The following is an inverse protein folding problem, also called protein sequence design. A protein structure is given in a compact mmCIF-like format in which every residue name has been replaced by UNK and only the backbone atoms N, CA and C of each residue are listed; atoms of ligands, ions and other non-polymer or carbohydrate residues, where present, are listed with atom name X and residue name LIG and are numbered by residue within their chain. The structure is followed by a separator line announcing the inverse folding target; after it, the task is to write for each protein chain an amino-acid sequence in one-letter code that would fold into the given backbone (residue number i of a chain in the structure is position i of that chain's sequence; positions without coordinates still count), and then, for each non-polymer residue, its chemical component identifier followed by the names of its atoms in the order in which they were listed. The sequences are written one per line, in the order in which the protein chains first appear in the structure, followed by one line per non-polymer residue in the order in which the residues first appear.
data_IF_397794784624
#
_entry.id   IF_397794784624
#
_cell.length_a   1.000
_cell.length_b   1.000
_cell.length_c   1.000
_cell.angle_alpha   90.00
_cell.angle_beta   90.00
_cell.angle_gamma   90.00
#
_symmetry.space_group_name_H-M   'P 1'
#
loop_
_entity.id
_entity.type
_entity.pdbx_description
1 polymer ?
#
# COMPACT_ATOMS: atom_id res chain seq x y z
N UNK A 1 19.85 27.89 -12.98
CA UNK A 1 19.60 26.45 -12.95
C UNK A 1 20.55 25.71 -13.62
N UNK A 2 21.41 25.21 -12.57
CA UNK A 2 22.54 24.22 -13.54
C UNK A 2 21.91 23.31 -13.45
N UNK A 3 22.27 22.09 -14.83
CA UNK A 3 21.28 21.16 -15.00
C UNK A 3 21.76 20.11 -14.16
N UNK A 4 21.23 19.22 -13.88
CA UNK A 4 21.17 17.85 -12.91
C UNK A 4 22.24 16.67 -13.44
N UNK A 5 23.38 16.28 -13.26
CA UNK A 5 24.08 15.64 -14.13
C UNK A 5 23.21 14.49 -14.13
N UNK A 6 23.88 13.95 -15.66
CA UNK A 6 23.26 12.74 -15.81
C UNK A 6 23.79 11.54 -14.91
N UNK A 7 23.00 10.69 -14.10
CA UNK A 7 23.42 9.55 -13.50
C UNK A 7 23.31 7.69 -14.40
N UNK A 8 24.47 7.04 -13.84
CA UNK A 8 24.75 6.03 -14.09
C UNK A 8 23.37 5.29 -13.79
N UNK A 9 23.50 3.76 -14.43
CA UNK A 9 21.98 2.95 -13.82
C UNK A 9 22.35 2.42 -12.31
N UNK A 10 23.69 2.47 -11.85
CA UNK A 10 23.50 1.74 -11.22
C UNK A 10 23.56 3.05 -9.46
N UNK A 11 24.11 4.33 -10.18
CA UNK A 11 23.54 5.34 -9.19
C UNK A 11 21.98 5.45 -9.15
N UNK A 12 21.03 5.14 -10.22
CA UNK A 12 20.00 5.20 -10.24
C UNK A 12 19.12 3.98 -9.61
N UNK A 13 19.98 2.88 -9.60
CA UNK A 13 19.48 1.43 -8.63
C UNK A 13 19.60 1.31 -7.23
N UNK A 14 20.89 2.78 -6.88
CA UNK A 14 21.05 2.38 -5.34
C UNK A 14 20.06 3.48 -4.93
N UNK A 15 19.54 4.52 -5.72
CA UNK A 15 19.01 5.20 -5.19
C UNK A 15 17.11 5.03 -4.62
N UNK A 16 17.13 3.83 -5.24
CA UNK A 16 15.80 3.25 -5.08
C UNK A 16 15.97 1.88 -4.39
N UNK A 17 16.63 0.90 -4.27
CA UNK A 17 17.25 -0.40 -3.72
C UNK A 17 16.43 -0.64 -2.21
N UNK A 18 16.88 0.67 -1.23
CA UNK A 18 16.23 0.10 -0.13
C UNK A 18 14.76 0.55 0.01
N UNK A 19 14.15 0.55 -1.07
CA UNK A 19 12.72 0.57 -1.22
C UNK A 19 12.06 -0.80 -1.51
N UNK A 20 13.15 -1.78 -2.37
CA UNK A 20 12.96 -3.28 -1.90
C UNK A 20 12.34 -3.28 -0.63
N UNK A 21 13.38 -3.42 0.15
CA UNK A 21 13.50 -4.02 1.62
C UNK A 21 12.02 -3.28 1.94
N UNK A 22 11.36 -1.74 1.88
CA UNK A 22 10.57 -1.15 2.82
C UNK A 22 9.04 -1.80 2.21
N UNK A 23 9.24 -2.84 0.91
CA UNK A 23 8.17 -3.32 0.41
C UNK A 23 8.05 -4.27 0.49
N UNK A 24 8.91 -5.31 1.04
CA UNK A 24 8.44 -6.17 1.64
C UNK A 24 8.48 -6.43 2.65
N UNK A 25 8.19 -5.32 3.56
CA UNK A 25 7.89 -5.07 5.21
C UNK A 25 6.51 -5.02 5.01
N UNK A 26 5.49 -4.10 3.67
CA UNK A 26 4.85 -3.67 3.51
C UNK A 26 3.69 -4.39 3.03
N UNK A 27 4.37 -5.26 2.07
CA UNK A 27 3.90 -6.99 1.68
C UNK A 27 3.55 -7.60 3.11
N UNK A 28 4.55 -8.03 3.85
CA UNK A 28 4.38 -9.00 4.89
C UNK A 28 3.25 -8.46 5.55
N UNK A 29 3.03 -7.39 6.27
CA UNK A 29 2.13 -6.51 6.81
C UNK A 29 0.43 -6.64 6.46
N UNK A 30 0.59 -6.52 4.50
CA UNK A 30 -0.73 -6.58 4.11
C UNK A 30 -1.09 -7.61 4.26
N UNK A 31 -0.26 -8.69 3.80
CA UNK A 31 -1.06 -10.26 3.47
C UNK A 31 -0.81 -11.20 4.92
N UNK A 32 -0.30 -10.45 6.63
CA UNK A 32 -0.65 -11.04 7.46
C UNK A 32 -1.08 -10.39 8.63
N UNK A 33 -1.38 -9.06 8.45
CA UNK A 33 -2.17 -8.80 9.60
C UNK A 33 -3.17 -9.21 10.51
N UNK A 34 -4.37 -9.18 9.41
CA UNK A 34 -5.60 -9.91 9.72
C UNK A 34 -5.51 -11.46 10.21
N UNK A 35 -4.47 -11.85 9.64
CA UNK A 35 -4.20 -13.49 9.96
C UNK A 35 -3.31 -13.47 11.27
N UNK A 36 -2.79 -13.35 11.64
CA UNK A 36 -1.88 -11.92 13.11
C UNK A 36 -3.04 -12.16 14.12
N UNK A 37 -3.76 -10.98 13.91
CA UNK A 37 -4.96 -10.65 14.66
C UNK A 37 -5.87 -11.64 14.69
N UNK A 38 -6.43 -12.22 14.15
CA UNK A 38 -7.10 -13.92 13.78
C UNK A 38 -6.67 -14.59 14.69
N UNK A 39 -5.27 -14.97 14.66
CA UNK A 39 -4.52 -16.52 15.27
C UNK A 39 -4.47 -15.54 17.01
N UNK A 40 -4.17 -14.31 16.95
CA UNK A 40 -4.15 -13.86 18.21
C UNK A 40 -5.53 -13.98 18.94
N UNK A 41 -6.55 -14.39 18.32
CA UNK A 41 -7.75 -14.39 18.97
C UNK A 41 -8.91 -13.40 18.97
N UNK A 42 -8.88 -12.41 17.63
CA UNK A 42 -9.55 -11.90 17.16
C UNK A 42 -10.86 -12.35 16.58
N UNK A 43 -11.63 -10.98 16.92
CA UNK A 43 -13.07 -12.03 16.32
C UNK A 43 -13.27 -11.21 14.59
N UNK A 44 -13.61 -11.68 13.98
CA UNK A 44 -13.65 -11.44 12.46
C UNK A 44 -14.76 -10.26 12.21
N UNK A 45 -15.71 -10.16 13.26
CA UNK A 45 -16.41 -8.59 13.36
C UNK A 45 -15.54 -7.48 13.78
N UNK A 46 -14.51 -7.79 14.46
CA UNK A 46 -13.99 -6.63 14.92
C UNK A 46 -12.72 -6.34 14.03
N UNK A 47 -12.36 -7.55 13.38
CA UNK A 47 -10.68 -7.52 12.42
C UNK A 47 -10.99 -6.04 11.81
N UNK A 48 -11.93 -5.17 10.50
CA UNK A 48 -11.92 -4.34 10.25
C UNK A 48 -11.55 -3.25 10.90
N UNK A 49 -11.96 -3.17 12.10
CA UNK A 49 -11.39 -1.76 12.90
C UNK A 49 -9.85 -1.85 13.03
N UNK A 50 -9.17 -2.92 12.94
CA UNK A 50 -7.59 -2.78 13.18
C UNK A 50 -6.84 -2.06 11.87
N UNK A 51 -7.45 -2.18 10.64
CA UNK A 51 -7.57 -1.49 8.84
C UNK A 51 -8.03 -0.19 9.11
N UNK A 52 -8.53 0.48 10.06
CA UNK A 52 -8.15 2.17 10.14
C UNK A 52 -6.83 2.46 10.18
N UNK A 53 -5.75 1.85 11.26
CA UNK A 53 -4.90 2.83 11.45
C UNK A 53 -3.92 2.83 10.01
N UNK A 54 -3.51 2.21 8.95
CA UNK A 54 -2.88 2.07 7.77
C UNK A 54 -3.17 3.33 7.15
N UNK A 55 -4.64 3.52 6.50
CA UNK A 55 -4.95 4.66 5.49
C UNK A 55 -4.55 6.42 6.71
N UNK A 56 -5.10 6.04 7.81
CA UNK A 56 -5.22 6.93 8.82
C UNK A 56 -3.61 7.67 8.86
N UNK A 57 -2.54 6.80 9.22
CA UNK A 57 -1.14 6.99 9.05
C UNK A 57 -0.10 7.25 8.17
N UNK A 58 -1.22 6.62 7.05
CA UNK A 58 -0.43 6.97 5.43
C UNK A 58 -0.87 8.77 5.09
N UNK A 59 -2.11 8.97 6.01
CA UNK A 59 -2.86 10.60 5.44
C UNK A 59 -2.33 11.62 6.32
N UNK A 60 -1.98 11.10 7.75
CA UNK A 60 -1.15 12.03 8.74
C UNK A 60 0.28 12.14 8.66
N UNK A 61 1.02 10.68 8.17
CA UNK A 61 2.83 10.64 8.33
C UNK A 61 2.88 11.36 7.28
N UNK A 62 3.09 10.89 5.90
CA UNK A 62 3.55 11.49 4.51
C UNK A 62 3.70 13.14 4.73
N UNK A 63 2.56 13.55 5.00
CA UNK A 63 2.40 15.13 4.98
C UNK A 63 3.25 15.99 6.04
N UNK A 64 3.77 15.60 6.99
CA UNK A 64 4.42 15.55 8.28
C UNK A 64 5.89 15.04 7.85
N UNK A 65 5.91 14.32 7.61
CA UNK A 65 7.56 13.56 7.24
C UNK A 65 8.23 14.25 5.60
N UNK A 66 7.20 14.81 4.90
CA UNK A 66 7.61 15.52 3.37
C UNK A 66 7.83 17.10 4.23
N UNK A 67 7.04 17.54 4.47
CA UNK A 67 7.56 18.76 5.12
C UNK A 67 8.46 18.75 5.89
N UNK A 68 8.78 18.03 6.90
CA UNK A 68 9.66 18.20 8.20
C UNK A 68 11.27 17.67 7.33
N UNK A 69 11.19 16.94 6.27
CA UNK A 69 12.32 16.54 5.11
C UNK A 69 12.72 17.54 4.65
N UNK A 70 12.01 18.30 4.60
CA UNK A 70 12.00 19.81 3.81
C UNK A 70 13.28 20.66 4.25
N UNK A 71 12.90 20.51 5.42
CA UNK A 71 13.50 21.46 6.28
C UNK A 71 14.91 21.19 7.51
N UNK A 72 14.82 20.06 6.65
CA UNK A 72 16.24 19.09 7.94
C UNK A 72 17.68 19.27 6.89
N UNK A 73 18.56 19.72 7.66
CA UNK A 73 20.18 19.60 6.75
C UNK A 73 20.74 18.77 7.85
N UNK A 74 21.28 17.50 7.81
CA UNK A 74 22.74 17.19 8.63
C UNK A 74 23.58 16.48 7.44
N UNK A 75 24.45 15.72 8.22
CA UNK A 75 25.53 15.11 7.78
C UNK A 75 25.28 13.86 7.12
N UNK A 76 24.14 13.10 6.94
CA UNK A 76 23.68 12.22 6.54
C UNK A 76 22.58 12.54 5.07
N UNK A 77 22.39 13.69 5.02
CA UNK A 77 21.32 14.34 4.01
C UNK A 77 20.13 14.95 4.89
N UNK A 78 19.23 15.20 3.94
CA UNK A 78 17.82 16.02 4.16
C UNK A 78 17.24 14.52 4.37
N UNK A 79 16.79 13.61 3.49
CA UNK A 79 15.84 12.88 3.26
C UNK A 79 16.58 11.64 3.49
N UNK A 80 17.98 11.06 3.91
CA UNK A 80 18.19 9.81 4.28
C UNK A 80 17.99 9.48 6.26
N UNK A 81 18.02 10.69 6.55
CA UNK A 81 17.64 10.78 8.28
C UNK A 81 16.49 9.89 8.87
N UNK A 82 15.10 10.21 8.16
CA UNK A 82 13.82 10.27 8.24
C UNK A 82 13.56 8.34 7.60
N UNK A 83 14.61 8.26 6.11
CA UNK A 83 14.44 6.58 5.57
C UNK A 83 15.44 5.72 6.84
N UNK A 84 16.48 6.35 7.44
CA UNK A 84 17.27 5.54 8.34
C UNK A 84 15.91 5.11 9.44
N UNK A 85 15.68 6.52 10.47
CA UNK A 85 14.74 6.22 11.52
C UNK A 85 13.61 5.21 10.93
N UNK A 86 12.86 5.37 10.16
CA UNK A 86 12.09 4.72 9.70
C UNK A 86 11.98 3.06 9.47
N UNK A 87 13.05 3.22 8.99
CA UNK A 87 13.27 1.53 8.89
C UNK A 87 13.80 1.16 9.95
N UNK A 88 14.56 1.68 10.90
CA UNK A 88 15.14 0.92 12.22
C UNK A 88 13.81 0.45 13.30
N UNK A 89 12.68 1.98 13.34
CA UNK A 89 11.49 1.56 14.13
C UNK A 89 10.98 -0.15 13.52
N UNK A 90 10.76 0.31 12.43
CA UNK A 90 9.93 -0.95 11.62
C UNK A 90 10.50 -2.00 11.67
N UNK A 91 11.90 -1.64 11.79
CA UNK A 91 12.77 -3.66 12.29
C UNK A 91 12.27 -4.00 13.44
N UNK A 92 12.24 -3.02 14.48
CA UNK A 92 11.92 -3.42 16.44
C UNK A 92 10.59 -3.70 15.92
N UNK A 93 9.63 -3.33 15.34
CA UNK A 93 7.99 -3.40 15.40
C UNK A 93 7.75 -4.87 14.72
N UNK A 94 8.55 -4.88 13.48
CA UNK A 94 8.25 -6.41 12.45
C UNK A 94 9.34 -7.74 13.98
N UNK A 95 9.97 -7.45 14.68
CA UNK A 95 10.11 -8.25 15.71
C UNK A 95 9.21 -7.85 16.61
N UNK A 96 8.71 -7.23 17.07
CA UNK A 96 7.93 -7.59 18.21
C UNK A 96 6.43 -8.19 17.90
N UNK A 97 5.66 -7.14 16.91
CA UNK A 97 4.34 -7.93 16.16
C UNK A 97 4.14 -9.57 16.52
N UNK A 98 4.94 -10.12 15.79
CA UNK A 98 4.21 -11.07 15.42
C UNK A 98 4.26 -12.35 16.67
N UNK A 99 5.24 -11.78 17.88
CA UNK A 99 5.31 -12.31 19.36
C UNK A 99 4.21 -11.40 20.20
N UNK A 100 3.43 -11.18 19.72
CA UNK A 100 2.74 -10.31 20.98
C UNK A 100 2.02 -11.66 22.13
N UNK A 101 1.72 -12.88 20.65
CA UNK A 101 1.07 -14.17 21.77
C UNK A 101 1.85 -14.79 22.49
N UNK A 102 3.18 -14.47 22.90
CA UNK A 102 3.98 -15.23 23.68
C UNK A 102 4.55 -14.01 24.91
N UNK A 103 3.86 -13.40 24.85
CA UNK A 103 4.31 -12.46 26.28
C UNK A 103 3.56 -12.66 27.57
N UNK A 104 2.68 -13.47 27.39
CA UNK A 104 2.04 -13.58 28.54
C UNK A 104 1.05 -13.09 29.18
N UNK A 105 0.11 -12.47 27.94
CA UNK A 105 -0.83 -11.07 28.03
C UNK A 105 -1.65 -11.54 27.85
N UNK A 106 -3.24 -11.21 28.84
CA UNK A 106 -4.58 -11.30 28.38
C UNK A 106 -4.33 -11.08 27.22
N UNK A 107 -5.89 -12.04 26.20
CA UNK A 107 -6.11 -11.45 25.00
C UNK A 107 -6.93 -9.98 24.79
N UNK A 108 -7.28 -9.48 25.46
CA UNK A 108 -7.52 -8.17 25.57
C UNK A 108 -6.37 -7.44 25.62
N UNK A 109 -4.65 -7.41 25.93
CA UNK A 109 -4.02 -6.77 25.96
C UNK A 109 -2.97 -7.33 24.88
N UNK A 110 -3.02 -8.65 24.59
CA UNK A 110 -2.35 -8.45 23.37
C UNK A 110 -3.32 -7.67 22.39
N UNK A 111 -4.54 -7.61 22.08
CA UNK A 111 -5.12 -6.90 21.02
C UNK A 111 -4.93 -5.67 21.53
N UNK A 112 -4.82 -4.72 22.59
CA UNK A 112 -4.15 -3.23 22.48
C UNK A 112 -2.71 -3.34 22.06
N UNK A 113 -1.68 -4.42 22.63
CA UNK A 113 -0.41 -4.24 22.21
C UNK A 113 -0.10 -4.24 20.83
N UNK A 114 -1.10 -5.28 19.99
CA UNK A 114 -0.70 -5.61 18.67
C UNK A 114 -1.35 -4.55 17.68
N UNK A 115 -2.65 -3.57 18.16
CA UNK A 115 -2.87 -2.30 17.79
C UNK A 115 -2.04 -1.65 17.91
N UNK A 116 -1.26 -1.17 19.10
CA UNK A 116 -0.48 -0.06 19.05
C UNK A 116 1.51 -0.49 18.21
N UNK A 117 1.55 -1.65 18.09
CA UNK A 117 2.47 -2.45 16.89
C UNK A 117 2.25 -1.77 15.64
N UNK A 118 0.75 -2.45 14.71
CA UNK A 118 0.41 -1.84 14.17
C UNK A 118 0.57 -0.25 13.61
N UNK A 119 0.31 0.65 14.56
CA UNK A 119 0.14 2.07 14.67
C UNK A 119 1.58 2.45 14.33
N UNK A 120 2.59 2.19 15.01
CA UNK A 120 4.14 1.98 15.18
C UNK A 120 4.76 1.16 14.00
N UNK A 121 4.24 0.31 13.07
CA UNK A 121 4.67 0.01 11.85
C UNK A 121 3.93 0.82 10.47
N UNK A 122 3.00 0.74 10.74
CA UNK A 122 2.41 1.82 9.30
C UNK A 122 3.08 3.20 9.36
N UNK A 123 3.47 4.21 10.35
CA UNK A 123 3.87 5.30 10.83
C UNK A 123 5.21 4.81 10.32
N UNK A 124 6.30 4.45 10.43
CA UNK A 124 7.47 3.81 10.22
C UNK A 124 7.95 3.68 8.59
N UNK A 125 6.96 2.83 8.75
CA UNK A 125 6.63 2.12 6.77
C UNK A 125 6.55 3.54 6.30
N UNK A 126 5.34 4.29 6.62
CA UNK A 126 5.12 5.68 5.53
C UNK A 126 6.11 6.56 5.64
N UNK A 127 6.89 6.87 6.68
CA UNK A 127 8.21 7.59 7.44
C UNK A 127 9.78 6.83 6.62
N UNK A 128 9.74 5.76 6.15
CA UNK A 128 10.48 5.36 5.29
C UNK A 128 10.02 5.13 3.53
N UNK A 129 8.99 5.09 3.36
CA UNK A 129 8.59 5.36 2.00
C UNK A 129 8.66 6.58 1.40
N UNK A 130 8.21 7.53 2.44
CA UNK A 130 8.19 9.12 1.26
C UNK A 130 9.20 9.88 0.92
N UNK A 131 10.41 9.30 1.31
CA UNK A 131 11.84 9.56 1.65
C UNK A 131 12.28 9.37 -0.22
N UNK A 132 11.98 7.61 -0.25
CA UNK A 132 12.23 7.38 -1.23
C UNK A 132 11.61 7.90 -2.85
N UNK A 133 10.28 8.16 -2.76
CA UNK A 133 9.60 8.93 -3.70
C UNK A 133 10.13 10.76 -3.76
N UNK A 134 10.88 11.33 -3.26
CA UNK A 134 11.16 12.50 -3.11
C UNK A 134 12.54 12.24 -3.68
N UNK A 135 13.44 11.95 -3.13
CA UNK A 135 15.03 11.52 -3.49
C UNK A 135 15.40 11.51 -5.23
N UNK A 136 13.93 10.58 -6.39
CA UNK A 136 13.85 10.79 -7.13
C UNK A 136 13.37 12.61 -8.13
N UNK A 137 13.06 12.51 -7.66
CA UNK A 137 12.50 13.88 -7.95
C UNK A 137 13.73 14.96 -7.76
N UNK A 138 14.37 15.32 -6.07
CA UNK A 138 15.24 15.99 -5.80
C UNK A 138 16.95 15.78 -6.79
N UNK A 139 16.96 14.54 -7.18
CA UNK A 139 18.35 14.10 -7.75
C UNK A 139 18.24 13.81 -8.93
N UNK A 140 17.36 13.47 -9.46
CA UNK A 140 17.53 12.89 -11.08
C UNK A 140 17.13 13.65 -11.86
N UNK A 141 17.45 14.18 -13.43
CA UNK A 141 17.32 15.34 -14.08
C UNK A 141 16.06 14.49 -14.87
N UNK A 142 15.26 15.72 -15.57
CA UNK A 142 14.34 14.95 -16.45
C UNK A 142 14.36 14.50 -17.51
N UNK A 143 15.63 13.91 -18.09
CA UNK A 143 15.53 13.42 -19.12
C UNK A 143 15.49 11.71 -18.71
N UNK A 144 15.82 12.15 -17.57
CA UNK A 144 16.24 10.44 -17.02
C UNK A 144 15.08 9.61 -15.74
N UNK A 145 14.36 10.84 -15.39
CA UNK A 145 12.86 10.60 -14.12
C UNK A 145 12.35 9.52 -14.79
N UNK A 146 11.84 9.29 -15.83
CA UNK A 146 10.90 7.97 -16.19
C UNK A 146 11.55 6.76 -15.81
N UNK A 147 13.07 6.72 -16.33
CA UNK A 147 13.89 5.41 -16.14
C UNK A 147 13.76 5.47 -14.48
N UNK A 148 14.39 6.36 -13.79
CA UNK A 148 14.51 6.57 -12.38
C UNK A 148 13.13 5.53 -11.62
N UNK A 149 11.99 6.46 -12.10
CA UNK A 149 10.82 5.67 -11.85
C UNK A 149 10.43 4.12 -12.28
N UNK A 150 10.81 4.08 -13.07
CA UNK A 150 11.40 2.63 -13.69
C UNK A 150 11.39 1.46 -13.10
N UNK A 151 12.72 2.13 -12.35
CA UNK A 151 13.59 0.51 -11.49
C UNK A 151 13.02 1.26 -10.19
N UNK A 152 12.73 2.05 -9.75
CA UNK A 152 11.66 1.95 -8.59
C UNK A 152 10.82 1.59 -8.79
N UNK A 153 9.68 1.56 -9.04
CA UNK A 153 8.75 0.54 -9.28
C UNK A 153 8.79 -0.95 -9.51
N UNK A 154 10.03 -1.22 -10.51
CA UNK A 154 10.39 -3.16 -10.79
C UNK A 154 10.56 -3.21 -8.95
N UNK A 155 11.63 -2.57 -8.41
CA UNK A 155 12.43 -2.87 -7.15
C UNK A 155 11.00 -2.66 -5.74
N UNK A 156 9.87 -1.75 -6.47
CA UNK A 156 8.65 -2.12 -5.30
C UNK A 156 7.70 -3.39 -5.22
N UNK A 157 7.47 -3.76 -6.54
CA UNK A 157 6.93 -4.59 -7.25
C UNK A 157 7.47 -6.22 -6.99
N UNK A 158 8.89 -5.87 -6.71
CA UNK A 158 10.15 -7.32 -7.09
C UNK A 158 9.95 -7.30 -5.22
N UNK A 159 9.92 -6.80 -4.48
CA UNK A 159 10.00 -6.48 -2.93
C UNK A 159 8.43 -6.88 -2.54
N UNK A 160 7.52 -6.56 -3.00
CA UNK A 160 6.51 -6.98 -2.85
C UNK A 160 5.72 -8.81 -2.97
N UNK A 161 5.87 -8.95 -4.05
CA UNK A 161 6.17 -10.10 -4.31
C UNK A 161 6.93 -11.40 -3.67
N UNK A 162 8.02 -10.48 -3.32
CA UNK A 162 9.11 -11.39 -1.74
C UNK A 162 8.69 -11.25 -0.70
N UNK A 163 8.15 -10.52 -0.30
CA UNK A 163 7.41 -10.21 1.46
C UNK A 163 6.31 -11.17 0.95
N UNK A 164 5.41 -11.66 0.01
CA UNK A 164 4.27 -12.25 -0.13
C UNK A 164 4.08 -13.75 0.02
N UNK A 165 5.53 -14.07 -0.91
CA UNK A 165 5.68 -15.39 -1.20
C UNK A 165 6.22 -15.77 0.40
N UNK A 166 7.35 -15.02 1.36
CA UNK A 166 7.99 -15.69 2.44
C UNK A 166 7.10 -17.22 3.32
N UNK A 167 5.81 -16.65 3.79
CA UNK A 167 5.46 -17.47 4.66
C UNK A 167 4.97 -19.11 4.23
N UNK A 168 4.86 -19.06 2.57
CA UNK A 168 5.00 -20.13 1.74
C UNK A 168 6.23 -20.98 1.33
N UNK A 169 7.29 -20.44 1.02
CA UNK A 169 8.57 -20.58 1.02
C UNK A 169 9.01 -21.34 2.24
N UNK A 170 8.76 -20.51 3.73
CA UNK A 170 9.59 -21.16 4.61
C UNK A 170 8.64 -22.46 5.15
N UNK A 171 7.46 -22.36 5.20
CA UNK A 171 6.84 -23.84 5.18
C UNK A 171 7.11 -24.88 4.37
N UNK A 172 7.39 -24.65 3.22
CA UNK A 172 7.74 -25.69 1.96
C UNK A 172 9.59 -25.87 2.57
N UNK A 173 10.47 -25.42 3.12
CA UNK A 173 11.51 -25.56 3.74
C UNK A 173 11.30 -25.98 5.22
N UNK A 174 10.25 -26.52 5.69
CA UNK A 174 10.30 -27.22 6.62
C UNK A 174 9.99 -26.35 7.95
N UNK A 175 9.96 -25.13 8.18
CA UNK A 175 9.34 -24.22 9.32
C UNK A 175 7.77 -24.61 9.54
N UNK A 176 8.01 -24.94 10.71
CA UNK A 176 6.40 -25.36 11.36
C UNK A 176 4.99 -24.19 11.19
N UNK A 177 4.55 -24.68 10.48
CA UNK A 177 3.06 -24.09 10.53
C UNK A 177 1.79 -23.86 11.25
N UNK A 178 2.32 -24.86 12.21
CA UNK A 178 1.58 -24.69 13.14
C UNK A 178 1.76 -23.79 14.39
N UNK A 179 1.18 -23.45 15.24
CA UNK A 179 1.70 -23.10 17.12
C UNK A 179 0.39 -22.90 18.32
N UNK A 180 0.76 -23.53 19.04
CA UNK A 180 -0.26 -23.31 20.54
C UNK A 180 -1.26 -22.21 20.41
N UNK A 181 -2.63 -22.63 20.25
CA UNK A 181 -3.81 -21.29 20.29
C UNK A 181 -2.91 -20.01 20.95
N UNK A 182 -3.38 -19.14 20.26
CA UNK A 182 -3.05 -17.23 20.29
C UNK A 182 -1.46 -17.27 20.12
N UNK A 183 -0.90 -18.08 19.59
CA UNK A 183 0.64 -17.94 19.18
C UNK A 183 0.57 -18.23 17.72
N UNK A 184 1.23 -16.67 16.64
CA UNK A 184 1.85 -16.99 15.77
C UNK A 184 2.73 -18.09 15.16
N UNK A 185 2.22 -18.64 13.88
CA UNK A 185 3.47 -20.04 13.26
C UNK A 185 4.61 -19.26 13.46
N UNK A 186 5.43 -20.38 13.31
CA UNK A 186 6.91 -19.67 12.86
C UNK A 186 7.26 -19.73 11.54
N UNK A 187 6.49 -19.80 10.79
CA UNK A 187 6.56 -19.40 9.40
C UNK A 187 6.35 -17.87 9.23
N UNK A 188 5.18 -17.50 10.09
CA UNK A 188 5.09 -16.26 9.69
C UNK A 188 6.05 -15.44 11.00
N UNK A 189 6.52 -15.65 11.76
CA UNK A 189 7.57 -15.02 12.80
C UNK A 189 8.94 -15.00 11.87
N UNK A 190 9.03 -15.90 11.45
CA UNK A 190 10.52 -15.86 10.68
C UNK A 190 10.42 -15.37 9.34
N UNK A 191 9.14 -15.13 8.71
CA UNK A 191 9.10 -14.23 7.33
C UNK A 191 9.31 -12.39 8.12
N UNK A 192 8.94 -12.02 9.04
CA UNK A 192 8.87 -11.06 9.53
C UNK A 192 10.41 -10.23 10.04
N UNK A 193 11.19 -11.64 10.42
CA UNK A 193 12.39 -11.85 11.15
C UNK A 193 13.48 -11.25 9.96
N UNK A 194 13.27 -11.99 8.69
CA UNK A 194 13.85 -12.19 7.63
C UNK A 194 13.50 -10.74 6.59
N UNK A 195 12.15 -10.71 6.68
CA UNK A 195 11.83 -9.23 5.97
C UNK A 195 12.53 -8.09 7.22
N UNK A 196 12.58 -8.14 8.00
CA UNK A 196 13.18 -7.15 8.83
C UNK A 196 14.69 -6.90 8.90
N UNK A 197 15.42 -8.15 8.28
CA UNK A 197 16.82 -8.07 8.05
C UNK A 197 17.29 -7.34 6.80
N UNK A 198 16.60 -8.09 5.99
CA UNK A 198 16.46 -7.40 4.93
C UNK A 198 16.29 -6.18 4.32
N UNK A 199 14.69 -5.15 5.21
CA UNK A 199 14.68 -3.87 5.01
C UNK A 199 16.23 -3.10 5.71
N UNK A 200 16.48 -3.33 7.00
CA UNK A 200 17.60 -2.53 7.34
C UNK A 200 18.69 -2.93 6.60
N UNK A 201 19.31 -4.08 5.75
CA UNK A 201 20.31 -4.42 5.29
C UNK A 201 19.96 -3.62 3.56
N UNK A 202 19.08 -3.59 3.19
CA UNK A 202 18.76 -2.59 1.75
C UNK A 202 18.90 -1.17 2.36
N UNK A 203 18.29 -0.84 3.28
CA UNK A 203 17.92 0.75 3.62
C UNK A 203 19.53 1.21 3.77
N UNK A 204 20.27 0.33 4.76
CA UNK A 204 21.61 0.76 4.88
C UNK A 204 22.62 0.63 3.90
N UNK A 205 21.96 -0.25 2.34
CA UNK A 205 23.02 -0.30 1.82
C UNK A 205 22.82 1.35 0.74
N UNK A 206 21.47 1.52 0.88
CA UNK A 206 20.66 2.90 0.15
C UNK A 206 21.65 3.93 0.91
N UNK A 207 21.33 4.39 2.54
CA UNK A 207 22.47 5.07 3.38
C UNK A 207 24.22 5.02 3.13
N UNK A 208 24.34 4.12 2.50
CA UNK A 208 25.62 4.59 2.19
C UNK A 208 26.62 4.51 1.31
N UNK A 209 25.60 4.51 -0.26
CA UNK A 209 25.66 4.66 -1.66
C UNK A 209 25.19 5.61 -2.00
N UNK A 210 23.77 6.10 -1.44
CA UNK A 210 23.51 7.63 -1.78
C UNK A 210 24.02 8.62 -1.23
N UNK A 211 24.76 9.26 -1.67
CA UNK A 211 25.13 10.96 -1.15
C UNK A 211 24.19 11.90 -1.61
N UNK A 212 23.62 12.53 -0.78
CA UNK A 212 22.30 13.63 -1.25
C UNK A 212 23.29 15.21 -1.70
N UNK A 213 22.85 15.96 -2.00
CA UNK A 213 23.64 17.31 -1.91
C UNK A 213 23.80 17.81 -0.75
N UNK A 214 24.73 18.61 -0.68
CA UNK A 214 24.78 19.67 0.34
C UNK A 214 24.07 20.24 0.12
N UNK A 215 23.59 21.71 0.97
CA UNK A 215 22.82 22.88 0.39
C UNK A 215 22.70 23.87 -0.33
N UNK A 216 24.39 23.74 -0.55
CA UNK A 216 24.63 24.92 -1.46
C UNK A 216 24.24 24.24 -2.86
N UNK A 217 25.11 23.21 -3.15
CA UNK A 217 24.81 22.02 -4.47
C UNK A 217 23.12 21.97 -4.89
N UNK A 218 21.96 21.85 -3.79
CA UNK A 218 20.97 21.32 -4.34
C UNK A 218 20.43 22.86 -4.84
N UNK A 219 20.46 23.83 -3.60
CA UNK A 219 20.26 25.41 -4.73
C UNK A 219 20.60 25.55 -5.99
N UNK A 220 21.62 25.23 -6.24
CA UNK A 220 22.20 25.48 -7.35
C UNK A 220 21.43 24.40 -8.65
N UNK A 221 21.03 23.24 -8.62
CA UNK A 221 20.50 22.73 -9.22
C UNK A 221 18.98 22.08 -9.21
N UNK A 222 18.22 23.16 -7.99
CA UNK A 222 16.98 23.17 -7.99
C UNK A 222 16.60 24.45 -7.42
N UNK A 223 17.27 25.34 -7.37
CA UNK A 223 16.89 27.01 -7.54
C UNK A 223 16.91 27.23 -5.95
N UNK A 224 16.59 28.39 -5.55
CA UNK A 224 16.59 28.95 -4.73
C UNK A 224 14.42 28.92 -4.25
N UNK A 225 14.13 28.90 -5.26
CA UNK A 225 12.88 28.84 -5.40
C UNK A 225 11.90 27.69 -4.91
N UNK A 226 12.65 26.10 -4.85
CA UNK A 226 12.25 25.60 -4.00
C UNK A 226 11.83 25.71 -2.67
N UNK A 227 13.19 26.02 -2.29
CA UNK A 227 13.24 26.22 -1.09
C UNK A 227 12.05 26.92 -0.38
N UNK A 228 11.94 28.46 -0.89
CA UNK A 228 10.76 29.67 -0.90
C UNK A 228 9.34 29.30 -1.38
N UNK A 229 9.19 28.73 -2.62
CA UNK A 229 8.18 28.08 -2.95
C UNK A 229 7.10 26.82 -2.27
N UNK A 230 7.60 26.35 -1.69
CA UNK A 230 7.69 25.26 -0.99
C UNK A 230 7.28 25.91 0.46
N UNK A 231 7.99 26.52 1.09
CA UNK A 231 7.93 27.67 1.99
C UNK A 231 6.88 28.72 2.00
N UNK A 232 6.38 29.23 0.48
CA UNK A 232 5.18 30.12 0.34
C UNK A 232 4.16 29.66 -0.25
N UNK A 233 4.89 28.38 -1.22
CA UNK A 233 2.84 27.66 -1.44
C UNK A 233 2.52 26.89 -0.08
N UNK A 234 3.62 26.34 1.06
CA UNK A 234 2.59 25.92 2.18
C UNK A 234 2.34 27.03 3.07
N UNK A 235 2.81 28.14 3.01
CA UNK A 235 2.42 29.74 3.35
C UNK A 235 1.09 29.77 2.42
N UNK A 236 1.00 30.13 1.42
CA UNK A 236 0.19 30.56 0.38
C UNK A 236 -1.29 29.20 0.63
N UNK A 237 -0.84 27.92 0.91
CA UNK A 237 -1.90 26.66 0.86
C UNK A 237 -2.26 27.01 2.51
N UNK A 238 -1.36 27.71 3.51
CA UNK A 238 -2.22 28.16 4.93
C UNK A 238 -3.06 28.69 5.01
N UNK A 239 -2.94 29.78 3.49
CA UNK A 239 -4.38 30.94 3.56
C UNK A 239 -4.82 30.69 2.50
N UNK A 240 -5.05 29.53 1.28
CA UNK A 240 -5.96 29.48 0.58
C UNK A 240 -6.80 28.10 1.80
N UNK A 241 -8.32 28.96 2.09
CA UNK A 241 -8.96 27.86 2.44
C UNK A 241 -8.87 26.87 1.95
N UNK A 242 -8.87 25.24 2.26
CA UNK A 242 -8.78 23.88 1.45
C UNK A 242 -9.89 24.12 1.01
N UNK A 243 -11.36 24.43 2.60
CA UNK A 243 -12.67 24.45 1.91
C UNK A 243 -13.08 24.70 0.25
N UNK A 244 -12.47 26.04 0.35
CA UNK A 244 -12.36 26.86 -0.64
C UNK A 244 -11.91 26.11 -2.18
N UNK A 245 -10.44 25.59 -1.94
CA UNK A 245 -9.73 24.81 -3.39
C UNK A 245 -10.96 23.37 -3.41
N UNK A 246 -11.43 22.73 -2.42
CA UNK A 246 -12.37 21.25 -2.42
C UNK A 246 -13.90 22.14 -3.48
N UNK A 247 -14.31 23.24 -2.95
CA UNK A 247 -15.74 23.62 -3.75
C UNK A 247 -15.23 24.37 -5.35
N UNK A 248 -14.03 24.65 -5.21
CA UNK A 248 -13.69 24.95 -6.90
C UNK A 248 -12.96 24.07 -7.40
N UNK A 249 -13.03 22.98 -6.79
CA UNK A 249 -12.23 21.69 -7.51
C UNK A 249 -12.71 21.05 -9.23
N UNK A 250 -12.60 20.56 -10.01
CA UNK A 250 -13.15 20.16 -11.52
C UNK A 250 -14.05 19.21 -10.63
N UNK A 251 -15.07 19.07 -11.69
CA UNK A 251 -16.34 18.06 -11.27
C UNK A 251 -15.60 16.95 -11.56
N UNK A 252 -14.75 16.72 -12.34
CA UNK A 252 -14.19 15.19 -12.82
C UNK A 252 -13.22 14.92 -11.63
N UNK A 253 -12.52 15.88 -10.68
CA UNK A 253 -12.24 15.20 -9.33
C UNK A 253 -12.94 14.71 -8.46
N UNK A 254 -14.30 15.16 -8.47
CA UNK A 254 -15.20 14.56 -7.96
C UNK A 254 -15.71 13.46 -8.17
N UNK A 255 -16.17 13.03 -9.24
CA UNK A 255 -16.38 12.07 -10.15
C UNK A 255 -15.30 11.06 -10.08
N UNK A 256 -13.66 11.24 -10.08
CA UNK A 256 -13.16 10.08 -10.02
C UNK A 256 -12.86 9.92 -8.14
N UNK A 257 -13.14 10.78 -7.48
CA UNK A 257 -13.39 10.74 -6.16
C UNK A 257 -14.54 9.47 -5.36
N UNK A 258 -15.54 9.58 -6.38
CA UNK A 258 -16.53 8.51 -6.13
C UNK A 258 -16.43 7.16 -6.92
N UNK A 259 -15.77 7.34 -7.83
CA UNK A 259 -15.40 6.09 -8.28
C UNK A 259 -13.96 5.07 -7.53
N UNK A 260 -12.95 6.09 -6.93
CA UNK A 260 -12.50 6.04 -5.74
C UNK A 260 -12.72 4.94 -4.64
N UNK A 261 -14.10 5.85 -3.91
CA UNK A 261 -15.10 5.83 -2.82
C UNK A 261 -15.20 3.91 -3.08
N UNK A 262 -15.54 3.63 -3.93
CA UNK A 262 -15.77 2.34 -4.36
C UNK A 262 -14.78 1.20 -4.09
N UNK A 263 -13.43 1.51 -5.13
CA UNK A 263 -12.65 0.76 -5.14
C UNK A 263 -11.92 0.34 -3.96
N UNK A 264 -11.20 1.19 -2.74
CA UNK A 264 -10.67 1.84 -1.96
C UNK A 264 -11.59 0.79 -0.94
N UNK A 265 -12.80 0.69 -0.84
CA UNK A 265 -13.20 0.11 0.27
C UNK A 265 -13.29 -1.08 -0.18
N UNK A 266 -13.70 -1.52 -1.32
CA UNK A 266 -13.72 -2.78 -2.15
C UNK A 266 -12.51 -3.87 -1.63
N UNK A 267 -11.26 -2.72 -1.91
CA UNK A 267 -9.67 -3.25 -1.53
C UNK A 267 -9.19 -3.64 0.25
N UNK A 268 -9.85 -3.07 0.68
CA UNK A 268 -10.17 -2.71 2.73
C UNK A 268 -10.87 -3.96 2.76
N UNK A 269 -11.78 -4.62 2.40
CA UNK A 269 -12.42 -5.91 2.35
C UNK A 269 -11.49 -7.17 1.70
N UNK A 270 -10.96 -6.89 1.05
CA UNK A 270 -9.83 -8.21 0.52
C UNK A 270 -8.77 -8.21 1.65
N UNK A 271 -8.14 -7.12 1.97
CA UNK A 271 -7.02 -7.05 2.89
C UNK A 271 -7.43 -7.79 4.54
N UNK A 272 -8.81 -7.20 4.89
CA UNK A 272 -9.19 -7.78 6.31
C UNK A 272 -9.97 -9.04 6.50
N UNK A 273 -10.16 -9.60 4.80
CA UNK A 273 -11.32 -10.62 5.21
C UNK A 273 -10.82 -11.91 3.65
N UNK A 274 -9.55 -11.67 3.08
CA UNK A 274 -9.45 -12.70 2.03
C UNK A 274 -8.78 -13.97 2.51
N UNK A 275 -8.15 -13.78 3.37
CA UNK A 275 -7.44 -15.11 4.20
C UNK A 275 -8.47 -16.24 5.22
N UNK A 276 -9.47 -15.42 5.26
CA UNK A 276 -10.44 -16.05 5.90
C UNK A 276 -11.45 -16.32 4.80
N UNK A 277 -11.82 -15.85 4.22
CA UNK A 277 -12.74 -16.25 2.97
C UNK A 277 -11.80 -17.13 1.89
N UNK A 278 -10.57 -17.69 1.99
CA UNK A 278 -10.06 -18.54 1.43
C UNK A 278 -9.93 -19.73 2.53
N UNK A 279 -9.75 -19.58 3.51
CA UNK A 279 -10.12 -20.91 4.28
C UNK A 279 -11.14 -21.09 4.44
N UNK A 280 -11.92 -20.73 4.38
CA UNK A 280 -13.76 -20.91 4.39
C UNK A 280 -13.77 -21.86 2.93
N UNK A 281 -12.92 -20.97 1.76
CA UNK A 281 -14.00 -21.96 0.11
C UNK A 281 -13.18 -22.80 0.01
N UNK A 282 -11.48 -23.08 0.25
CA UNK A 282 -10.94 -24.78 0.06
C UNK A 282 -10.62 -25.29 0.75
N UNK A 283 -10.56 -25.13 2.31
CA UNK A 283 -10.07 -25.52 3.53
C UNK A 283 -11.51 -25.93 4.36
N UNK A 284 -12.27 -25.44 4.02
CA UNK A 284 -13.69 -25.20 5.20
C UNK A 284 -13.31 -25.37 6.41
N UNK A 285 -12.67 -23.90 6.54
CA UNK A 285 -12.49 -23.89 8.02
C UNK A 285 -12.27 -22.46 8.21
N UNK A 286 -12.50 -22.11 9.85
CA UNK A 286 -12.64 -20.78 10.33
C UNK A 286 -12.36 -20.74 11.44
N UNK A 287 -11.72 -21.64 11.92
CA UNK A 287 -10.28 -21.91 13.18
C UNK A 287 -9.41 -21.49 12.59
N UNK A 288 -8.90 -20.05 13.37
CA UNK A 288 -7.60 -19.61 12.88
C UNK A 288 -6.45 -20.65 13.68
N UNK A 289 -6.75 -21.32 14.87
CA UNK A 289 -5.75 -21.31 15.03
C UNK A 289 -6.07 -22.94 14.62
N UNK A 290 -6.24 -23.83 13.85
CA UNK A 290 -5.74 -24.99 12.54
C UNK A 290 -5.00 -24.79 11.55
N UNK A 291 -4.14 -25.59 11.41
CA UNK A 291 -3.58 -25.94 10.68
C UNK A 291 -3.71 -25.52 9.35
N UNK A 292 -4.90 -25.50 8.66
CA UNK A 292 -5.40 -26.19 7.88
C UNK A 292 -5.75 -24.09 7.41
N UNK A 293 -6.05 -23.44 8.40
CA UNK A 293 -6.17 -22.02 8.08
C UNK A 293 -4.78 -21.41 8.47
N UNK A 294 -3.79 -22.29 8.57
CA UNK A 294 -2.71 -21.55 8.79
C UNK A 294 -1.87 -21.43 6.99
N UNK A 295 -2.38 -23.00 6.66
CA UNK A 295 -1.89 -23.18 5.05
C UNK A 295 -2.64 -22.60 4.05
N UNK A 296 -4.08 -22.20 4.17
CA UNK A 296 -4.51 -20.82 3.80
C UNK A 296 -4.04 -19.86 3.45
N UNK A 297 -3.60 -19.43 4.71
CA UNK A 297 -2.98 -18.17 5.09
C UNK A 297 -1.41 -17.94 4.21
N UNK A 298 -0.26 -18.79 3.95
CA UNK A 298 0.35 -19.33 3.19
C UNK A 298 0.27 -19.36 1.62
N UNK A 299 -0.79 -19.80 1.62
CA UNK A 299 -1.27 -19.66 0.03
C UNK A 299 -1.99 -18.70 -0.74
N UNK A 300 -2.80 -17.69 0.28
CA UNK A 300 -2.99 -16.09 -0.21
C UNK A 300 -1.84 -15.35 -0.33
N UNK A 301 -0.72 -15.64 0.68
CA UNK A 301 0.24 -14.89 0.24
C UNK A 301 1.08 -15.36 -0.81
N UNK A 302 0.90 -16.61 -1.81
CA UNK A 302 1.31 -16.76 -3.06
C UNK A 302 0.27 -16.01 -4.22
N UNK A 303 -0.99 -16.36 -3.71
CA UNK A 303 -2.43 -15.22 -4.70
C UNK A 303 -1.79 -13.76 -4.63
N UNK A 304 -1.28 -12.94 -3.69
CA UNK A 304 -1.42 -12.01 -4.00
C UNK A 304 0.28 -11.81 -4.56
N UNK A 305 0.79 -12.70 -4.46
CA UNK A 305 2.25 -12.24 -5.34
C UNK A 305 1.57 -12.48 -6.83
N UNK A 306 0.65 -13.53 -6.92
CA UNK A 306 0.18 -13.69 -8.54
C UNK A 306 -0.64 -12.35 -8.87
N UNK A 307 -1.64 -11.93 -7.95
CA UNK A 307 -2.10 -10.89 -8.06
C UNK A 307 -0.95 -9.26 -8.83
N UNK A 308 -0.16 -9.30 -8.02
CA UNK A 308 0.83 -7.92 -8.50
C UNK A 308 1.66 -8.24 -9.80
N UNK A 309 1.92 -9.84 -9.90
CA UNK A 309 2.33 -10.34 -11.38
C UNK A 309 1.38 -9.74 -12.48
N UNK A 310 0.09 -10.47 -12.14
CA UNK A 310 -0.97 -9.89 -13.54
C UNK A 310 -1.29 -8.79 -13.27
N UNK A 311 -1.01 -7.46 -12.38
CA UNK A 311 -1.16 -5.94 -12.14
C UNK A 311 -0.07 -5.80 -13.49
N UNK A 312 1.10 -6.16 -13.16
CA UNK A 312 2.05 -5.84 -13.84
C UNK A 312 1.75 -6.08 -15.47
N UNK A 313 1.25 -7.27 -15.76
CA UNK A 313 1.67 -7.46 -16.80
C UNK A 313 -0.22 -6.81 -17.51
N UNK A 314 -0.60 -6.73 -17.03
CA UNK A 314 -2.27 -5.82 -16.91
C UNK A 314 -1.83 -4.30 -17.64
N UNK A 315 -1.04 -3.66 -16.64
CA UNK A 315 -0.65 -2.63 -16.71
C UNK A 315 0.37 -1.98 -18.14
N UNK A 316 0.98 -3.33 -18.65
CA UNK A 316 1.24 -3.34 -19.95
C UNK A 316 -0.32 -3.45 -21.35
N UNK A 317 -1.15 -3.32 -21.07
CA UNK A 317 -2.11 -4.01 -21.76
C UNK A 317 -3.06 -2.73 -21.99
N UNK A 318 -3.23 -1.32 -20.87
CA UNK A 318 -4.13 -0.43 -20.61
C UNK A 318 -3.39 0.50 -21.80
N UNK A 319 -2.61 0.90 -22.24
CA UNK A 319 -1.82 1.62 -23.02
C UNK A 319 -2.86 1.17 -24.31
N UNK A 320 -2.94 0.31 -24.65
CA UNK A 320 -3.72 -0.48 -26.07
C UNK A 320 -5.01 -0.15 -26.07
N UNK A 321 -6.08 0.11 -25.13
CA UNK A 321 -7.29 0.87 -25.21
C UNK A 321 -7.46 2.15 -25.56
N UNK A 322 -7.80 1.95 -26.74
CA UNK A 322 -8.33 3.12 -27.28
C UNK A 322 -8.71 4.42 -26.45
N UNK A 323 -10.06 3.94 -25.80
CA UNK A 323 -10.85 4.66 -24.28
C UNK A 323 -10.36 4.76 -23.14
N UNK A 324 -9.63 5.59 -22.71
CA UNK A 324 -8.87 5.91 -21.31
C UNK A 324 -10.16 5.02 -20.09
N UNK A 325 -11.39 5.58 -20.20
CA UNK A 325 -11.90 5.31 -19.26
C UNK A 325 -12.89 3.26 -19.36
N UNK A 326 -13.05 3.16 -20.67
CA UNK A 326 -13.64 2.13 -21.44
C UNK A 326 -12.08 1.37 -20.66
N UNK A 327 -10.95 1.25 -20.92
CA UNK A 327 -10.05 1.02 -20.25
C UNK A 327 -10.06 0.85 -18.63
N UNK A 328 -9.95 1.29 -17.92
CA UNK A 328 -10.67 1.42 -16.39
C UNK A 328 -12.02 1.12 -15.82
N UNK A 329 -13.20 1.42 -17.01
CA UNK A 329 -14.46 0.32 -16.13
C UNK A 329 -14.24 -1.00 -16.59
N UNK A 330 -13.46 -1.57 -17.76
CA UNK A 330 -13.24 -3.16 -18.20
C UNK A 330 -12.28 -3.82 -16.89
N UNK A 331 -11.43 -2.73 -16.34
CA UNK A 331 -10.09 -3.07 -15.19
C UNK A 331 -10.96 -3.71 -13.82
N UNK A 332 -11.84 -2.64 -13.65
CA UNK A 332 -12.69 -2.89 -12.32
C UNK A 332 -13.54 -3.57 -12.69
N UNK A 333 -14.93 -4.26 -13.65
CA UNK A 333 -15.42 -5.16 -13.89
C UNK A 333 -15.02 -6.24 -13.66
N UNK A 334 -13.47 -6.53 -14.11
CA UNK A 334 -12.70 -7.71 -14.16
C UNK A 334 -12.34 -8.50 -12.84
N UNK A 335 -12.09 -7.48 -12.61
CA UNK A 335 -11.61 -7.44 -10.44
C UNK A 335 -12.91 -7.94 -9.58
N UNK A 336 -14.04 -7.16 -10.06
CA UNK A 336 -15.07 -7.23 -9.10
C UNK A 336 -15.70 -9.02 -9.69
N UNK A 337 -15.35 -9.34 -10.56
CA UNK A 337 -15.81 -11.00 -11.18
C UNK A 337 -14.98 -11.24 -10.42
N UNK A 338 -13.64 -10.87 -10.30
CA UNK A 338 -12.14 -12.17 -10.07
C UNK A 338 -12.85 -12.06 -8.12
N UNK A 339 -13.69 -11.05 -7.85
CA UNK A 339 -13.84 -11.32 -5.90
C UNK A 339 -15.00 -12.07 -6.32
N UNK A 340 -15.87 -11.48 -6.55
CA UNK A 340 -17.20 -12.81 -6.49
C UNK A 340 -16.73 -14.25 -6.96
N UNK A 341 -15.67 -14.54 -7.52
CA UNK A 341 -15.74 -15.82 -7.97
C UNK A 341 -15.05 -16.27 -6.47
N UNK A 342 -14.37 -16.01 -5.88
CA UNK A 342 -13.54 -16.93 -4.77
C UNK A 342 -14.66 -17.82 -4.11
N UNK A 343 -15.41 -16.97 -3.62
CA UNK A 343 -16.52 -18.38 -2.82
C UNK A 343 -16.90 -19.42 -3.70
N UNK A 344 -17.00 -19.40 -4.93
CA UNK A 344 -17.25 -20.51 -5.52
C UNK A 344 -16.29 -21.03 -6.10
N UNK A 345 -15.04 -20.87 -6.35
CA UNK A 345 -13.93 -21.90 -6.02
C UNK A 345 -13.37 -22.63 -4.88
N UNK A 346 -13.75 -23.44 -4.85
CA UNK A 346 -13.09 -24.52 -4.01
C UNK A 346 -11.87 -25.06 -3.85
N UNK A 347 -11.22 -25.07 -5.41
CA UNK A 347 -9.75 -25.70 -5.85
C UNK A 347 -8.90 -24.59 -4.94
N UNK A 348 -7.89 -24.85 -4.72
CA UNK A 348 -6.72 -24.09 -4.18
C UNK A 348 -5.92 -23.46 -5.34
N UNK A 349 -5.48 -24.53 -6.52
CA UNK A 349 -5.15 -23.60 -7.89
C UNK A 349 -5.84 -22.80 -8.66
N UNK A 350 -7.09 -23.33 -8.08
CA UNK A 350 -8.62 -22.66 -9.00
C UNK A 350 -8.64 -20.90 -8.57
N UNK A 351 -8.05 -21.00 -7.56
CA UNK A 351 -8.26 -19.43 -6.70
C UNK A 351 -6.97 -18.68 -7.80
N UNK A 352 -6.56 -18.72 -8.39
CA UNK A 352 -5.28 -18.49 -9.41
C UNK A 352 -6.01 -17.28 -9.86
N UNK A 353 -6.74 -17.98 -10.87
CA UNK A 353 -8.20 -16.85 -11.99
C UNK A 353 -8.77 -15.82 -11.24
N UNK A 354 -9.38 -15.87 -9.93
CA UNK A 354 -9.81 -14.77 -9.38
C UNK A 354 -8.66 -13.53 -8.95
N UNK A 355 -7.66 -14.02 -8.56
CA UNK A 355 -6.56 -13.28 -8.10
C UNK A 355 -5.64 -12.58 -9.24
N UNK A 356 -5.67 -13.02 -10.36
CA UNK A 356 -5.30 -12.22 -12.00
C UNK A 356 -6.60 -11.33 -12.08
N UNK A 357 -7.95 -11.45 -12.04
CA UNK A 357 -8.90 -11.21 -12.50
C UNK A 357 -8.56 -9.22 -11.11
N UNK A 358 -8.46 -9.78 -10.34
CA UNK A 358 -8.23 -8.71 -9.14
C UNK A 358 -6.82 -7.78 -9.37
N UNK A 359 -5.87 -8.57 -10.03
CA UNK A 359 -4.93 -7.74 -10.47
C UNK A 359 -4.77 -6.93 -11.50
N UNK A 360 -6.36 -7.21 -12.43
CA UNK A 360 -6.36 -6.26 -13.38
C UNK A 360 -6.67 -4.83 -12.60
N UNK A 361 -7.58 -4.81 -11.98
CA UNK A 361 -8.45 -3.73 -11.25
C UNK A 361 -7.56 -2.70 -10.23
N UNK A 362 -6.50 -4.15 -9.69
CA UNK A 362 -5.52 -2.74 -9.06
C UNK A 362 -4.46 -1.69 -9.79
N UNK A 363 -4.32 -2.66 -11.58
CA UNK A 363 -3.18 -2.16 -11.98
C UNK A 363 -4.13 -0.81 -12.71
N UNK A 364 -5.23 -0.77 -12.70
CA UNK A 364 -5.76 0.36 -12.91
C UNK A 364 -6.03 1.36 -12.31
N UNK A 365 -6.47 0.69 -10.63
CA UNK A 365 -6.41 1.60 -9.69
C UNK A 365 -5.49 3.06 -9.42
N UNK A 366 -4.25 2.30 -9.83
CA UNK A 366 -3.06 3.08 -9.55
C UNK A 366 -2.66 3.99 -10.15
N UNK A 367 -3.29 3.73 -11.72
CA UNK A 367 -2.84 4.80 -13.02
C UNK A 367 -4.07 5.63 -12.99
N UNK A 368 -5.11 4.90 -13.32
CA UNK A 368 -6.28 6.11 -14.17
C UNK A 368 -6.72 7.22 -13.37
N UNK A 369 -7.27 6.88 -11.99
CA UNK A 369 -7.63 8.12 -11.75
C UNK A 369 -6.71 8.86 -11.57
N UNK A 370 -5.62 9.25 -11.37
CA UNK A 370 -4.45 10.20 -11.14
C UNK A 370 -4.09 10.74 -12.20
N UNK A 371 -4.19 10.14 -13.87
CA UNK A 371 -4.58 10.69 -14.96
C UNK A 371 -5.59 11.40 -15.37
N UNK A 372 -6.49 11.27 -14.71
CA UNK A 372 -7.96 12.01 -14.85
C UNK A 372 -7.98 13.49 -13.92
N UNK A 373 -7.39 12.91 -13.37
CA UNK A 373 -7.31 14.03 -12.70
C UNK A 373 -6.25 15.12 -12.68
N UNK A 374 -4.96 14.77 -12.98
CA UNK A 374 -4.04 15.81 -13.25
C UNK A 374 -4.01 16.39 -14.63
N UNK A 375 -5.22 15.79 -15.56
CA UNK A 375 -5.18 16.70 -16.78
C UNK A 375 -6.57 16.83 -16.81
N UNK A 376 -7.56 16.87 -15.43
CA UNK A 376 -8.64 18.14 -15.32
C UNK A 376 -7.99 19.25 -14.64
N UNK A 377 -7.07 19.19 -13.64
CA UNK A 377 -6.60 20.25 -12.91
C UNK A 377 -5.68 21.15 -13.74
N UNK A 378 -5.34 21.03 -15.13
CA UNK A 378 -4.23 21.54 -16.25
C UNK A 378 -5.00 23.10 -15.97
N UNK A 379 -4.24 23.54 -15.71
CA UNK A 379 -4.48 25.70 -15.52
C UNK A 379 -5.37 25.81 -14.13
N UNK A 380 -5.35 25.12 -13.22
CA UNK A 380 -6.19 25.14 -12.24
C UNK A 380 -5.32 26.30 -11.05
N UNK A 381 -4.13 26.00 -10.98
CA UNK A 381 -3.24 26.34 -10.23
C UNK A 381 -3.01 25.32 -9.23
N UNK A 382 -2.14 25.62 -7.84
CA UNK A 382 -2.09 24.35 -6.44
C UNK A 382 -2.08 23.44 -7.08
N UNK A 383 -1.44 22.84 -7.86
CA UNK A 383 -1.94 21.34 -8.46
C UNK A 383 -1.56 20.42 -7.03
N UNK A 384 -0.40 20.60 -6.55
CA UNK A 384 -0.01 20.08 -5.46
C UNK A 384 -0.55 19.94 -4.30
N UNK A 385 -1.72 20.86 -4.07
CA UNK A 385 -2.61 20.84 -2.63
C UNK A 385 -3.86 19.64 -3.58
N UNK A 386 -4.32 19.85 -4.58
CA UNK A 386 -5.27 19.30 -5.31
C UNK A 386 -4.71 17.91 -4.90
N UNK A 387 -4.47 17.48 -5.14
CA UNK A 387 -3.19 16.22 -5.37
C UNK A 387 -3.40 15.39 -4.03
N UNK A 388 -2.70 16.15 -3.11
CA UNK A 388 -2.54 16.07 -1.64
C UNK A 388 -4.25 16.04 -0.93
N UNK A 389 -5.07 16.44 -1.33
CA UNK A 389 -6.88 16.81 -1.10
C UNK A 389 -6.98 15.12 -1.98
N UNK A 390 -6.83 14.96 -3.13
CA UNK A 390 -7.24 14.07 -3.97
C UNK A 390 -6.73 12.27 -3.01
N UNK A 391 -5.11 12.54 -2.05
CA UNK A 391 -5.52 11.17 -1.45
C UNK A 391 -6.68 10.59 -0.30
N UNK A 392 -7.14 11.83 -0.09
CA UNK A 392 -8.17 11.64 1.10
C UNK A 392 -8.98 11.23 0.15
N UNK A 393 -9.35 11.05 -0.74
CA UNK A 393 -10.28 9.92 -1.82
C UNK A 393 -9.76 8.46 -1.63
N UNK A 394 -8.42 8.55 -1.45
CA UNK A 394 -7.98 7.13 -1.16
C UNK A 394 -7.87 6.70 0.32
N UNK A 395 -8.00 7.42 1.24
CA UNK A 395 -7.65 7.14 2.75
C UNK A 395 -9.42 6.86 3.17
N UNK A 396 -9.81 8.11 3.29
CA UNK A 396 -11.45 8.05 3.68
C UNK A 396 -12.34 7.07 3.41
N UNK A 397 -12.13 6.60 1.92
CA UNK A 397 -13.23 4.83 1.61
C UNK A 397 -12.32 4.11 2.34
N UNK A 398 -11.46 4.04 3.10
CA UNK A 398 -11.29 2.78 3.56
C UNK A 398 -11.00 2.53 4.87
N UNK A 399 -11.15 4.30 5.70
CA UNK A 399 -11.90 4.16 7.42
C UNK A 399 -13.56 3.64 7.11
N UNK A 400 -14.01 4.55 6.02
CA UNK A 400 -14.96 4.17 6.37
C UNK A 400 -15.54 2.96 6.41
N UNK A 401 -15.62 1.98 5.52
CA UNK A 401 -15.75 0.45 5.08
C UNK A 401 -14.83 0.13 5.92
N UNK A 402 -14.04 0.41 7.08
CA UNK A 402 -13.33 -0.30 8.26
C UNK A 402 -14.10 -0.46 9.10
N UNK A 403 -15.15 1.02 9.61
CA UNK A 403 -15.93 1.24 10.49
C UNK A 403 -16.95 0.89 10.46
N UNK A 404 -17.84 0.26 9.02
CA UNK A 404 -18.79 -0.74 8.38
C UNK A 404 -18.45 -2.14 8.36
N UNK A 405 -17.60 -2.53 8.04
CA UNK A 405 -17.11 -3.84 8.07
C UNK A 405 -17.70 -4.52 8.95
N UNK A 406 -17.88 -4.71 10.14
CA UNK A 406 -17.95 -5.59 11.24
C UNK A 406 -19.51 -5.80 11.14
N UNK A 407 -20.11 -4.45 10.76
CA UNK A 407 -21.88 -4.73 10.55
C UNK A 407 -21.93 -5.50 9.09
N UNK A 408 -20.99 -4.61 8.28
CA UNK A 408 -21.69 -5.65 6.87
C UNK A 408 -21.48 -7.18 6.88
N UNK A 409 -20.48 -7.75 7.29
CA UNK A 409 -20.18 -9.00 7.94
C UNK A 409 -20.91 -9.31 8.43
N UNK A 410 -21.84 -8.76 9.56
CA UNK A 410 -23.19 -9.40 10.00
C UNK A 410 -24.24 -9.98 9.06
N UNK A 411 -24.65 -8.78 8.36
CA UNK A 411 -25.65 -9.04 7.85
C UNK A 411 -25.53 -9.55 6.84
N UNK A 412 -24.26 -10.11 6.25
CA UNK A 412 -24.34 -11.44 4.91
C UNK A 412 -23.98 -12.71 5.82
N UNK A 413 -24.31 -12.86 6.62
CA UNK A 413 -24.49 -13.76 7.30
C UNK A 413 -23.11 -14.57 8.67
N UNK A 414 -22.07 -13.36 8.27
CA UNK A 414 -21.19 -13.94 8.95
C UNK A 414 -19.85 -14.49 8.07
N UNK A 415 -20.14 -14.85 7.08
CA UNK A 415 -19.30 -15.33 6.13
C UNK A 415 -18.51 -14.62 5.48
N UNK A 416 -16.72 -14.55 5.68
CA UNK A 416 -15.78 -13.64 5.39
C UNK A 416 -16.21 -14.32 3.58
N UNK A 417 -16.27 -15.50 3.52
CA UNK A 417 -16.30 -15.50 1.79
C UNK A 417 -17.09 -14.41 1.38
N UNK A 418 -18.53 -14.23 1.84
CA UNK A 418 -19.22 -13.26 1.17
C UNK A 418 -19.26 -12.22 1.30
N UNK A 419 -18.00 -11.34 2.17
CA UNK A 419 -17.85 -10.05 2.23
C UNK A 419 -16.71 -10.35 1.08
N UNK A 420 -16.02 -11.16 0.05
CA UNK A 420 -15.72 -10.87 -1.17
C UNK A 420 -16.34 -10.48 -2.41
N UNK A 421 -18.13 -11.52 -2.14
CA UNK A 421 -18.92 -11.15 -3.45
C UNK A 421 -19.57 -9.02 -3.38
N UNK A 422 -19.29 -8.95 -1.25
CA UNK A 422 -19.17 -7.34 -1.30
C UNK A 422 -18.68 -6.38 -2.31
N UNK A 423 -17.53 -7.00 -2.01
CA UNK A 423 -16.22 -6.36 -2.58
C UNK A 423 -16.22 -6.50 -4.00
N UNK A 424 -16.92 -7.22 -4.32
CA UNK A 424 -16.82 -7.21 -6.26
C UNK A 424 -18.10 -6.52 -6.85
N UNK A 425 -18.98 -6.24 -5.84
CA UNK A 425 -19.91 -5.58 -6.01
C UNK A 425 -19.44 -3.63 -5.86
N UNK A 426 -19.20 -3.74 -4.85
CA UNK A 426 -18.33 -2.27 -4.80
C UNK A 426 -17.65 -2.25 -6.05
N UNK A 427 -16.66 -3.25 -6.71
CA UNK A 427 -15.75 -2.67 -7.78
C UNK A 427 -16.77 -2.58 -8.80
N UNK A 428 -17.76 -3.15 -9.29
CA UNK A 428 -18.97 -2.75 -10.50
C UNK A 428 -19.50 -1.70 -10.22
N UNK A 429 -19.86 -1.63 -9.08
CA UNK A 429 -20.83 -0.36 -8.64
C UNK A 429 -19.37 1.16 -8.71
N UNK A 430 -17.67 0.74 -8.89
CA UNK A 430 -16.86 1.48 -9.19
C UNK A 430 -17.18 2.04 -10.74
N UNK A 431 -16.84 1.08 -11.50
CA UNK A 431 -16.96 0.96 -13.18
C UNK A 431 -18.32 1.60 -13.46
N UNK A 432 -19.42 1.44 -12.92
CA UNK A 432 -20.33 2.19 -13.42
C UNK A 432 -20.35 3.69 -13.26
N UNK A 433 -19.53 3.92 -12.30
CA UNK A 433 -19.02 5.68 -12.10
C UNK A 433 -18.28 5.98 -12.80
N UNK A 434 -17.42 4.95 -13.47
CA UNK A 434 -16.71 6.03 -14.94
C UNK A 434 -17.24 6.42 -15.47
N UNK A 435 -18.53 5.97 -15.75
CA UNK A 435 -19.70 6.60 -16.85
C UNK A 435 -19.42 8.46 -16.69
N UNK A 436 -19.63 8.12 -15.33
CA UNK A 436 -19.96 9.66 -15.03
C UNK A 436 -18.55 10.66 -15.19
N UNK A 437 -17.26 10.40 -15.64
CA UNK A 437 -15.99 11.16 -15.32
C UNK A 437 -16.59 11.63 -17.19
N UNK A 438 -16.24 12.83 -17.55
CA UNK A 438 -16.03 13.48 -19.05
C UNK A 438 -14.66 13.74 -18.92
N UNK A 439 -13.87 12.95 -20.05
CA UNK A 439 -12.78 13.15 -20.41
C UNK A 439 -13.22 14.75 -21.69
N UNK A 440 -12.00 15.71 -21.06
CA UNK A 440 -12.20 16.36 -21.64
C UNK A 440 -10.79 16.01 -22.86
N UNK A 441 -10.74 15.76 -24.18
CA UNK A 441 -10.00 15.45 -25.26
C UNK A 441 -9.45 16.80 -25.05
#
# INVERSE_FOLDING_TARGET
MKQKPDLSFWKLWNLSFGFFGVQIAYALQSANISRIFRTLGADPHDLSYFWILPPLMGMIVQPIVGTLSDKTWCRLGRRIPYLFVGAFVAVAVMCLLPNAGSLGLAISQVMIFGLIMLMLLDTSINMAMQPFKMMVGDMVNEKQKAKAYSIQSFLCNAGSVVGFLFPYVFAAVGLANVAAPGIVPPTVVWSFYIGAAILIICVLYTTLKVKEWPPKEYEEYNGKANLSENVEETKKSEKSDWITLLRNAPATFWKVGLVQFFCWAALLYMWTYVVDAVAETVWDTRDSSSEAYQIAGNWTGVLYAIQAMGSVFWATMLPRFKNTKMAYAVSLVLGGIGFALIPFVPSQFGQIVPFLLIGCAWAAMLAMPFTFVTNALQGYGHMGTYLGLFNCTICLPQIIAAICGGFILHLVGGHSATMMIVAGVLLVCGAACVGFIHDKK
#
